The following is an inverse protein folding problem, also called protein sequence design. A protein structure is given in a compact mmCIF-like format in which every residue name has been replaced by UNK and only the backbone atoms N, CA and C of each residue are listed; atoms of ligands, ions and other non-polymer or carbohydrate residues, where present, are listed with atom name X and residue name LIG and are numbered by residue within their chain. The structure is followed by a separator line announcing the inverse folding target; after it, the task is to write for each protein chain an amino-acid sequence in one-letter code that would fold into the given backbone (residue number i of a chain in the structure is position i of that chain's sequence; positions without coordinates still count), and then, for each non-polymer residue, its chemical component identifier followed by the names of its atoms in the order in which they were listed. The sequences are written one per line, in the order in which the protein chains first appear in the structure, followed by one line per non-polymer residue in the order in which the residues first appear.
data_IF_195033816702
#
_entry.id   IF_195033816702
#
_cell.length_a   1.000
_cell.length_b   1.000
_cell.length_c   1.000
_cell.angle_alpha   90.00
_cell.angle_beta   90.00
_cell.angle_gamma   90.00
#
_symmetry.space_group_name_H-M   'P 1'
#
loop_
_entity.id
_entity.type
_entity.pdbx_description
1 polymer ?
#
# COMPACT_ATOMS: atom_id res chain seq x y z
N UNK A 1 6.20 12.56 -2.68
CA UNK A 1 6.76 12.79 -0.94
C UNK A 1 7.90 11.37 -1.27
N UNK A 2 7.33 10.36 -0.85
CA UNK A 2 8.16 9.27 -0.56
C UNK A 2 9.49 8.24 -1.36
N UNK A 3 8.70 9.04 -2.81
CA UNK A 3 9.97 8.71 -3.53
C UNK A 3 11.38 9.63 -3.69
N UNK A 4 11.16 11.07 -3.40
CA UNK A 4 11.92 11.61 -2.86
C UNK A 4 13.20 11.46 -1.35
N UNK A 5 12.44 10.42 -0.49
CA UNK A 5 13.20 10.11 0.68
C UNK A 5 14.28 8.77 0.05
N UNK A 6 14.10 8.11 -0.76
CA UNK A 6 14.32 6.84 -1.49
C UNK A 6 15.56 7.36 -2.24
N UNK A 7 15.65 8.14 -3.50
CA UNK A 7 16.43 9.10 -4.18
C UNK A 7 17.41 8.91 -2.84
N UNK A 8 17.63 9.38 -1.70
CA UNK A 8 18.70 9.89 -0.97
C UNK A 8 19.29 9.02 0.03
N UNK A 9 19.18 7.29 -0.52
CA UNK A 9 19.58 6.17 -0.09
C UNK A 9 19.48 5.05 -0.94
N UNK A 10 20.48 5.78 -2.29
CA UNK A 10 21.16 4.77 -3.00
C UNK A 10 21.03 3.23 -3.20
N UNK A 11 19.37 3.52 -3.82
CA UNK A 11 18.95 1.73 -4.23
C UNK A 11 18.76 2.04 -5.40
N UNK A 12 19.93 0.80 -5.91
CA UNK A 12 19.99 0.77 -7.66
C UNK A 12 18.70 0.21 -8.16
N UNK A 13 17.82 0.85 -9.27
CA UNK A 13 16.71 1.00 -9.74
C UNK A 13 16.73 -0.53 -10.42
N UNK A 14 17.54 -1.12 -11.42
CA UNK A 14 18.01 -1.95 -12.88
C UNK A 14 17.66 -3.68 -11.97
N UNK A 15 16.77 -3.74 -11.26
CA UNK A 15 16.29 -5.28 -10.95
C UNK A 15 14.84 -5.29 -10.61
N UNK A 16 14.11 -5.31 -12.23
CA UNK A 16 12.75 -5.39 -11.88
C UNK A 16 12.49 -6.41 -12.98
N UNK A 17 11.72 -7.14 -12.55
CA UNK A 17 10.31 -8.08 -13.19
C UNK A 17 9.83 -9.01 -12.07
N UNK A 18 8.40 -9.42 -12.00
CA UNK A 18 7.20 -10.11 -11.62
C UNK A 18 7.35 -10.33 -9.73
N UNK A 19 6.08 -10.33 -9.66
CA UNK A 19 5.15 -11.42 -9.52
C UNK A 19 4.07 -10.53 -8.62
N UNK A 20 3.08 -10.89 -9.27
CA UNK A 20 2.02 -10.87 -8.67
C UNK A 20 1.21 -11.89 -8.42
N UNK A 21 1.13 -12.80 -6.93
CA UNK A 21 0.23 -13.98 -7.02
C UNK A 21 -0.59 -14.19 -5.77
N UNK A 22 -1.67 -13.97 -5.74
CA UNK A 22 -2.30 -14.76 -4.44
C UNK A 22 -2.38 -14.50 -2.84
N UNK A 23 -3.06 -13.53 -2.64
CA UNK A 23 -4.06 -14.40 -1.68
C UNK A 23 -5.26 -14.49 -2.09
N UNK A 24 -5.58 -16.05 -1.20
CA UNK A 24 -6.74 -16.47 -1.44
C UNK A 24 -7.40 -16.30 -0.23
N UNK A 25 -8.82 -15.42 -0.86
CA UNK A 25 -10.10 -15.25 0.11
C UNK A 25 -11.09 -16.85 0.19
N UNK A 26 -11.05 -17.31 0.80
CA UNK A 26 -11.78 -18.48 0.98
C UNK A 26 -13.29 -18.15 1.48
N UNK A 27 -14.45 -18.19 1.35
CA UNK A 27 -15.33 -18.32 1.62
C UNK A 27 -16.93 -17.33 1.66
N UNK A 28 -17.90 -18.35 1.37
CA UNK A 28 -18.72 -17.67 1.51
C UNK A 28 -20.30 -16.43 1.43
N UNK A 29 -20.88 -16.44 0.76
CA UNK A 29 -22.34 -15.82 0.85
C UNK A 29 -22.38 -14.95 -0.66
N UNK A 30 -22.54 -15.72 -2.16
CA UNK A 30 -22.96 -15.09 -3.25
C UNK A 30 -23.61 -13.80 -3.27
N UNK A 31 -24.59 -13.65 -2.42
CA UNK A 31 -25.01 -12.47 -2.83
C UNK A 31 -24.47 -11.39 -2.13
N UNK A 32 -23.93 -11.36 -0.61
CA UNK A 32 -23.31 -10.81 -0.39
C UNK A 32 -22.31 -10.45 -0.81
N UNK A 33 -21.21 -10.97 -1.65
CA UNK A 33 -20.49 -10.95 -2.37
C UNK A 33 -20.42 -9.75 -3.44
N UNK A 34 -21.85 -9.78 -3.79
CA UNK A 34 -21.48 -8.65 -5.02
C UNK A 34 -21.62 -7.19 -4.71
N UNK A 35 -22.69 -7.24 -3.42
CA UNK A 35 -22.76 -5.39 -2.79
C UNK A 35 -21.72 -5.34 -2.28
N UNK A 36 -20.64 -6.21 -2.09
CA UNK A 36 -19.30 -5.92 -1.49
C UNK A 36 -18.05 -5.52 -2.55
N UNK A 37 -18.04 -6.04 -3.82
CA UNK A 37 -17.50 -5.85 -4.71
C UNK A 37 -17.48 -4.58 -5.18
N UNK A 38 -18.91 -4.38 -5.54
CA UNK A 38 -20.08 -2.93 -6.21
C UNK A 38 -19.11 -1.95 -5.39
N UNK A 39 -19.39 -1.74 -3.82
CA UNK A 39 -18.75 -0.92 -3.21
C UNK A 39 -17.00 -0.66 -3.20
N UNK A 40 -16.21 -1.75 -3.43
CA UNK A 40 -14.92 -1.50 -3.60
C UNK A 40 -14.64 -0.92 -4.44
N UNK A 41 -15.62 -1.15 -5.99
CA UNK A 41 -15.10 -1.09 -7.21
C UNK A 41 -15.25 0.85 -7.09
N UNK A 42 -16.52 1.10 -6.62
CA UNK A 42 -17.15 2.74 -6.84
C UNK A 42 -16.04 3.45 -5.36
N UNK A 43 -15.63 2.84 -4.27
CA UNK A 43 -14.59 3.71 -3.76
C UNK A 43 -13.11 3.82 -4.46
N UNK A 44 -12.90 2.95 -5.14
CA UNK A 44 -11.53 2.69 -6.18
C UNK A 44 -11.78 3.58 -7.21
N UNK A 45 -13.14 3.96 -7.92
CA UNK A 45 -13.44 4.88 -9.04
C UNK A 45 -13.27 6.66 -8.50
N UNK A 46 -13.41 6.38 -6.72
CA UNK A 46 -13.65 7.70 -6.45
C UNK A 46 -12.48 8.01 -5.79
N UNK A 47 -11.38 7.35 -5.02
CA UNK A 47 -9.80 7.21 -5.10
C UNK A 47 -9.00 7.52 -5.72
N UNK A 48 -8.89 6.55 -6.86
CA UNK A 48 -8.21 6.66 -7.73
C UNK A 48 -7.80 8.20 -8.79
N UNK A 49 -9.27 8.87 -8.59
CA UNK A 49 -9.13 10.20 -9.04
C UNK A 49 -7.93 11.35 -8.24
N UNK A 50 -8.36 11.15 -7.23
CA UNK A 50 -7.57 12.39 -6.32
C UNK A 50 -6.05 11.36 -6.08
N UNK A 51 -5.92 10.35 -6.47
CA UNK A 51 -4.20 10.08 -6.39
C UNK A 51 -3.70 10.25 -7.84
N UNK A 52 -4.19 9.98 -8.58
CA UNK A 52 -3.96 10.37 -9.44
C UNK A 52 -3.76 12.11 -9.66
N UNK A 53 -4.71 12.86 -9.52
CA UNK A 53 -4.54 14.66 -9.39
C UNK A 53 -3.38 14.57 -8.49
N UNK A 54 -2.99 14.03 -7.37
CA UNK A 54 -2.48 14.61 -5.86
C UNK A 54 -1.12 13.93 -6.39
N UNK A 55 -0.79 13.32 -7.54
CA UNK A 55 0.62 12.01 -7.34
C UNK A 55 0.88 12.05 -9.27
N UNK A 56 1.39 13.21 -9.36
CA UNK A 56 1.75 13.14 -10.81
C UNK A 56 3.11 12.23 -11.10
N UNK A 57 3.40 11.57 -10.25
CA UNK A 57 4.91 10.85 -10.20
C UNK A 57 4.81 9.42 -11.43
N UNK A 58 3.31 8.84 -11.96
CA UNK A 58 3.17 7.71 -12.47
C UNK A 58 3.33 6.33 -11.48
N UNK A 59 3.28 6.20 -10.56
CA UNK A 59 3.26 4.95 -9.11
C UNK A 59 2.03 4.23 -9.38
N UNK A 60 0.86 5.11 -10.01
CA UNK A 60 -0.50 4.56 -9.99
C UNK A 60 -0.97 4.41 -11.35
N UNK A 61 -0.61 5.56 -12.40
CA UNK A 61 -0.98 5.43 -13.40
C UNK A 61 -1.48 4.67 -14.15
N UNK A 62 -1.25 3.17 -13.86
CA UNK A 62 -1.62 1.83 -14.43
C UNK A 62 -2.88 1.39 -13.63
N UNK A 63 -3.24 2.26 -12.63
CA UNK A 63 -4.25 1.24 -11.47
C UNK A 63 -5.37 1.75 -11.56
N UNK A 64 -6.14 0.79 -12.00
CA UNK A 64 -7.48 0.48 -12.53
C UNK A 64 -8.54 -0.28 -10.88
N UNK A 65 -9.92 1.04 -10.63
CA UNK A 65 -10.87 0.32 -9.54
C UNK A 65 -11.03 -0.86 -9.59
N UNK A 66 -10.60 -2.15 -8.57
CA UNK A 66 -10.33 -3.50 -8.10
C UNK A 66 -11.79 -3.31 -7.24
N UNK A 67 -11.86 -5.02 -7.60
CA UNK A 67 -13.06 -5.92 -6.21
C UNK A 67 -12.57 -6.11 -4.96
N UNK A 68 -10.50 -6.17 -5.28
CA UNK A 68 -10.38 -5.88 -4.07
C UNK A 68 -10.37 -5.19 -2.82
N UNK A 69 -10.17 -4.98 -1.55
CA UNK A 69 -9.72 -4.26 -0.68
C UNK A 69 -8.69 -3.10 -0.90
N UNK A 70 -7.61 -2.99 -1.40
CA UNK A 70 -6.30 -2.78 -1.66
C UNK A 70 -6.43 -2.58 -3.33
N UNK A 71 -5.40 -1.57 -3.47
CA UNK A 71 -4.78 -0.98 -4.51
C UNK A 71 -3.19 -0.93 -4.64
N UNK A 72 -2.32 -1.15 -5.58
CA UNK A 72 -0.92 -1.15 -5.21
C UNK A 72 -0.12 -0.19 -6.72
N UNK A 73 0.42 0.80 -6.32
CA UNK A 73 1.42 1.19 -7.38
C UNK A 73 2.43 0.57 -7.60
N UNK A 74 4.04 0.94 -8.17
CA UNK A 74 4.90 0.62 -8.18
C UNK A 74 6.03 1.44 -7.77
N UNK A 75 6.49 1.62 -5.90
CA UNK A 75 7.73 1.98 -5.88
C UNK A 75 9.09 2.42 -6.71
N UNK A 76 9.06 2.30 -7.21
CA UNK A 76 10.52 1.86 -7.80
C UNK A 76 11.50 0.99 -7.66
N UNK A 77 10.84 0.03 -6.63
CA UNK A 77 12.35 -0.71 -6.35
C UNK A 77 11.59 -2.41 -6.65
N UNK A 78 12.06 -3.13 -7.22
CA UNK A 78 11.24 -4.23 -7.53
C UNK A 78 11.10 -5.14 -6.51
N UNK A 79 9.62 -5.71 -6.39
CA UNK A 79 8.86 -6.25 -5.07
C UNK A 79 8.48 -5.36 -4.05
N UNK A 80 8.49 -4.06 -4.30
CA UNK A 80 8.20 -3.22 -2.96
C UNK A 80 7.27 -2.10 -3.90
N UNK A 81 5.72 -1.64 -3.58
CA UNK A 81 4.77 -1.58 -3.88
C UNK A 81 4.44 -0.43 -3.02
N UNK A 82 3.82 0.70 -3.12
CA UNK A 82 3.09 1.73 -2.35
C UNK A 82 1.46 0.67 -2.30
N UNK A 83 0.99 0.11 -1.05
CA UNK A 83 -0.27 -0.44 -1.21
C UNK A 83 -1.46 0.68 -0.48
N UNK A 84 -2.40 0.97 -1.17
CA UNK A 84 -4.09 1.60 -0.63
C UNK A 84 -4.48 0.43 0.05
N UNK A 85 -5.25 0.16 1.24
CA UNK A 85 -5.91 -0.31 1.51
C UNK A 85 -7.36 0.23 2.32
N UNK A 86 -8.54 0.05 1.79
CA UNK A 86 -9.76 0.36 2.60
C UNK A 86 -10.25 -0.51 3.02
N UNK A 87 -11.44 -0.68 4.52
CA UNK A 87 -11.78 -1.71 5.18
C UNK A 87 -13.18 -1.15 5.65
N UNK A 88 -13.71 -2.09 6.29
CA UNK A 88 -14.93 -1.41 7.25
C UNK A 88 -14.87 -0.47 7.95
N UNK A 89 -13.35 -0.46 9.05
CA UNK A 89 -13.19 0.13 10.01
C UNK A 89 -12.13 0.81 10.20
N UNK A 90 -11.52 0.84 8.97
CA UNK A 90 -10.16 1.68 9.11
C UNK A 90 -9.64 1.45 7.13
N UNK A 91 -8.86 2.72 7.25
CA UNK A 91 -7.73 2.39 6.13
C UNK A 91 -6.23 2.66 6.23
N UNK A 92 -5.62 2.15 5.54
CA UNK A 92 -4.17 2.00 5.23
C UNK A 92 -3.43 2.49 4.61
N UNK A 93 -2.21 3.30 4.49
CA UNK A 93 -1.71 3.43 3.32
C UNK A 93 0.36 2.72 3.77
N UNK A 94 0.09 1.27 2.66
CA UNK A 94 1.58 0.56 3.64
C UNK A 94 2.91 1.26 2.31
N UNK A 95 3.70 0.52 2.57
CA UNK A 95 5.16 0.47 1.54
C UNK A 95 5.05 -1.43 2.36
N UNK A 96 4.79 -2.00 0.95
CA UNK A 96 5.19 -3.16 1.00
C UNK A 96 6.12 -3.98 0.75
N UNK A 97 6.92 -4.67 1.33
CA UNK A 97 8.54 -4.75 0.38
C UNK A 97 8.23 -6.62 0.53
N UNK A 98 8.14 -7.28 -0.46
CA UNK A 98 7.10 -8.10 -1.32
C UNK A 98 8.88 -8.91 -1.80
N UNK A 99 9.84 -8.45 -2.11
CA UNK A 99 10.82 -9.61 -3.07
C UNK A 99 10.55 -10.61 -2.60
N UNK A 100 11.21 -10.96 -3.78
CA UNK A 100 11.22 -12.68 -3.84
C UNK A 100 12.16 -13.83 -2.65
N UNK A 101 13.55 -12.76 -2.38
CA UNK A 101 14.19 -12.89 -1.45
C UNK A 101 13.93 -12.28 0.35
N UNK A 102 13.72 -13.57 0.95
CA UNK A 102 13.40 -13.04 2.65
C UNK A 102 14.45 -11.98 2.97
N UNK A 103 15.72 -12.01 2.84
CA UNK A 103 16.82 -11.91 3.07
C UNK A 103 17.18 -10.27 2.75
N UNK A 104 16.83 -10.12 1.24
CA UNK A 104 16.18 -8.87 0.83
C UNK A 104 15.52 -8.00 1.59
N UNK A 105 14.39 -8.40 1.37
CA UNK A 105 13.42 -7.63 2.27
C UNK A 105 14.16 -7.26 3.74
N UNK A 106 14.50 -8.12 4.43
CA UNK A 106 14.73 -7.84 5.85
C UNK A 106 15.87 -6.69 5.88
N UNK A 107 16.93 -7.22 4.96
CA UNK A 107 18.05 -6.06 5.25
C UNK A 107 17.17 -4.31 4.55
N UNK A 108 16.68 -4.34 3.31
CA UNK A 108 15.70 -3.48 2.81
C UNK A 108 15.16 -2.72 4.54
N UNK A 109 14.25 -3.29 5.40
CA UNK A 109 13.50 -3.07 6.17
C UNK A 109 14.55 -2.38 7.25
N UNK A 110 15.64 -3.26 7.86
CA UNK A 110 16.29 -2.94 8.97
C UNK A 110 17.17 -1.60 8.27
N UNK A 111 17.59 -1.88 6.80
CA UNK A 111 18.49 0.12 6.37
C UNK A 111 17.12 1.10 6.80
N UNK A 112 15.87 0.77 6.93
CA UNK A 112 15.23 2.06 6.36
C UNK A 112 14.68 2.56 8.00
N UNK A 113 14.55 1.02 9.28
CA UNK A 113 13.97 1.81 10.04
C UNK A 113 14.96 2.46 11.31
N UNK A 114 16.29 2.66 10.45
CA UNK A 114 17.57 3.21 11.10
C UNK A 114 17.08 5.25 10.59
N UNK A 115 16.62 5.15 9.66
CA UNK A 115 15.85 6.40 9.72
C UNK A 115 14.75 6.77 10.22
N UNK A 116 13.96 5.99 11.00
CA UNK A 116 12.20 6.12 11.31
C UNK A 116 12.24 7.56 11.73
N UNK A 117 12.92 8.29 12.91
CA UNK A 117 12.76 9.52 13.17
C UNK A 117 13.02 10.52 12.19
N UNK A 118 13.78 10.73 11.27
CA UNK A 118 13.47 11.41 10.37
C UNK A 118 12.08 11.06 8.79
N UNK A 119 12.24 9.81 9.10
CA UNK A 119 10.67 9.39 7.80
C UNK A 119 9.47 10.03 8.54
N UNK A 120 9.01 9.65 9.41
CA UNK A 120 8.02 10.03 10.45
C UNK A 120 8.39 11.58 10.98
N UNK A 121 9.12 12.67 11.45
CA UNK A 121 9.35 14.06 11.20
C UNK A 121 8.73 14.90 9.52
N UNK A 122 9.65 14.33 8.68
CA UNK A 122 8.79 14.85 7.27
C UNK A 122 7.66 14.56 7.08
N UNK A 123 7.47 12.98 7.45
CA UNK A 123 5.72 13.19 6.89
C UNK A 123 4.88 13.34 7.97
N UNK A 124 5.25 14.00 9.14
CA UNK A 124 4.41 14.60 10.35
C UNK A 124 3.39 13.67 10.91
N UNK A 125 3.88 12.27 10.58
CA UNK A 125 2.83 11.23 11.41
C UNK A 125 3.83 10.27 12.06
N UNK A 126 3.26 9.63 13.12
CA UNK A 126 4.03 8.36 13.17
C UNK A 126 3.51 7.08 12.57
N UNK A 127 4.36 6.50 12.10
CA UNK A 127 4.33 5.25 11.38
C UNK A 127 4.31 3.40 11.99
N UNK A 128 3.40 2.62 11.32
CA UNK A 128 3.61 1.52 12.41
C UNK A 128 4.66 0.50 11.11
N UNK A 129 5.55 0.03 11.79
CA UNK A 129 6.78 -0.75 11.39
C UNK A 129 6.44 -2.12 11.84
N UNK A 130 6.25 -2.95 10.62
CA UNK A 130 6.28 -4.13 10.79
C UNK A 130 7.48 -4.75 10.04
N UNK A 131 8.37 -5.61 10.80
CA UNK A 131 9.14 -6.27 10.16
C UNK A 131 9.08 -7.87 9.60
N UNK A 132 8.40 -8.44 10.11
CA UNK A 132 7.38 -9.47 9.90
C UNK A 132 8.48 -11.05 10.08
N UNK A 133 8.98 -11.35 11.11
CA UNK A 133 10.58 -12.26 11.23
C UNK A 133 9.32 -13.75 10.61
N UNK A 134 8.66 -14.03 11.31
CA UNK A 134 7.97 -15.43 10.65
C UNK A 134 7.60 -15.09 9.00
N UNK A 135 7.32 -14.25 8.19
CA UNK A 135 7.01 -13.91 7.23
C UNK A 135 7.93 -13.26 6.13
N UNK A 136 8.18 -13.94 4.95
CA UNK A 136 8.55 -13.28 3.91
C UNK A 136 8.30 -11.56 3.53
N UNK A 137 7.82 -10.87 3.77
CA UNK A 137 7.89 -9.52 3.71
C UNK A 137 7.86 -8.50 4.85
N UNK A 138 7.88 -7.50 4.40
CA UNK A 138 8.06 -6.24 5.59
C UNK A 138 7.16 -5.41 5.34
N UNK A 139 6.82 -4.56 6.48
CA UNK A 139 5.59 -3.31 6.16
C UNK A 139 5.92 -2.28 6.84
N UNK A 140 5.85 -1.13 6.15
CA UNK A 140 5.95 0.09 7.06
C UNK A 140 4.68 0.88 6.61
N UNK A 141 3.71 1.37 7.66
CA UNK A 141 2.37 1.79 7.41
C UNK A 141 2.16 3.00 8.11
N UNK A 142 0.81 3.97 7.47
CA UNK A 142 0.14 4.42 8.10
C UNK A 142 -1.39 4.34 8.24
N UNK A 143 -2.22 3.94 9.25
CA UNK A 143 -3.61 3.78 9.28
C UNK A 143 -4.32 4.56 9.93
N UNK A 144 -5.35 5.07 9.72
CA UNK A 144 -6.61 5.78 10.19
C UNK A 144 -7.57 4.84 10.32
N UNK A 145 -8.19 4.92 11.74
CA UNK A 145 -9.12 3.79 12.06
C UNK A 145 -10.64 4.72 12.33
N UNK A 146 -11.29 4.26 12.53
CA UNK A 146 -13.15 4.56 12.76
C UNK A 146 -13.53 5.05 11.41
N UNK A 147 -12.67 5.05 10.46
CA UNK A 147 -13.68 5.16 8.93
C UNK A 147 -13.66 3.93 8.61
N UNK A 148 -15.13 3.64 6.95
CA UNK A 148 -15.37 2.56 6.52
C UNK A 148 -15.65 3.01 5.01
N UNK A 149 -15.50 2.13 4.51
CA UNK A 149 -15.73 2.22 3.18
C UNK A 149 -16.88 1.99 2.99
N UNK A 150 -18.22 1.30 3.41
CA UNK A 150 -19.81 1.83 3.42
C UNK A 150 -20.30 3.30 3.72
N UNK A 151 -19.43 3.90 4.40
CA UNK A 151 -19.64 5.76 4.76
C UNK A 151 -19.01 6.58 3.80
N UNK A 152 -19.89 7.05 2.71
CA UNK A 152 -19.33 8.00 1.59
C UNK A 152 -18.48 8.78 1.98
N UNK A 153 -18.69 9.75 3.83
CA UNK A 153 -18.61 10.99 4.35
C UNK A 153 -17.32 10.80 4.82
N UNK A 154 -16.73 9.47 4.95
CA UNK A 154 -15.36 9.07 5.46
C UNK A 154 -14.78 9.01 3.89
N UNK A 155 -15.47 8.98 2.79
CA UNK A 155 -13.88 8.53 1.81
C UNK A 155 -12.76 9.95 2.00
N UNK A 156 -13.52 11.11 1.91
CA UNK A 156 -12.39 12.31 1.74
C UNK A 156 -11.01 12.29 3.15
N UNK A 157 -11.25 11.52 4.01
CA UNK A 157 -10.15 11.02 5.06
C UNK A 157 -9.51 9.70 4.69
N UNK A 158 -9.64 8.98 4.01
CA UNK A 158 -9.40 7.50 3.82
C UNK A 158 -8.37 7.54 2.70
#
# INVERSE_FOLDING_TARGET
MLRKLFKLYDVDPSELIFFLRDVNDSTDDEDITGTRYELRRRYWTYAIDFIHEAHGDGSFSNVHASKQNWISGFFGVNGFNICCVANYDSARVELYMGNASKDYNKAAYDRLITHRSQIESVLGVSLIWNRGDDIKSCKVSYQIDSVSIENEADWLQM
#
